data_IF_671335808911
#
_entry.id   IF_671335808911
#
_cell.length_a   1.000
_cell.length_b   1.000
_cell.length_c   1.000
_cell.angle_alpha   90.00
_cell.angle_beta   90.00
_cell.angle_gamma   90.00
#
_symmetry.space_group_name_H-M   'P 1'
#
loop_
_entity.id
_entity.type
_entity.pdbx_description
1 polymer ?
#
# COMPACT_ATOMS: atom_id res chain seq x y z
N UNK A 1 -25.42 -83.56 18.35
CA UNK A 1 -24.16 -84.13 18.78
C UNK A 1 -23.60 -83.96 17.18
N UNK A 2 -22.49 -83.12 16.48
CA UNK A 2 -21.52 -82.69 17.53
C UNK A 2 -21.44 -81.11 17.08
N UNK A 3 -20.59 -80.00 18.46
CA UNK A 3 -20.42 -78.75 17.97
C UNK A 3 -18.78 -78.67 18.03
N UNK A 4 -18.64 -77.48 17.15
CA UNK A 4 -17.19 -77.26 17.06
C UNK A 4 -17.96 -75.43 16.93
N UNK A 5 -16.54 -75.01 17.66
CA UNK A 5 -16.54 -73.49 18.33
C UNK A 5 -16.11 -72.55 16.79
N UNK A 6 -16.55 -71.70 17.16
CA UNK A 6 -16.53 -70.01 17.11
C UNK A 6 -14.71 -69.81 16.49
N UNK A 7 -14.10 -69.20 15.95
CA UNK A 7 -12.81 -68.22 16.26
C UNK A 7 -12.90 -66.95 14.71
N UNK A 8 -13.36 -65.74 15.18
CA UNK A 8 -12.73 -64.89 15.07
C UNK A 8 -11.36 -64.61 13.75
N UNK A 9 -11.68 -63.89 12.87
CA UNK A 9 -11.03 -62.76 11.88
C UNK A 9 -11.87 -62.03 11.49
N UNK A 10 -12.23 -60.70 12.13
CA UNK A 10 -12.62 -60.11 11.48
C UNK A 10 -11.66 -58.66 11.58
N UNK A 11 -10.59 -58.50 11.19
CA UNK A 11 -9.63 -57.36 11.31
C UNK A 11 -8.12 -57.29 10.29
N UNK A 12 -8.93 -57.49 9.05
CA UNK A 12 -7.90 -57.75 7.80
C UNK A 12 -8.43 -56.76 6.84
N UNK A 13 -9.60 -56.19 6.42
CA UNK A 13 -10.23 -55.90 5.30
C UNK A 13 -10.21 -54.12 5.38
N UNK A 14 -9.89 -53.43 6.68
CA UNK A 14 -9.87 -51.82 7.10
C UNK A 14 -9.03 -51.12 6.71
N UNK A 15 -7.53 -51.73 6.66
CA UNK A 15 -6.02 -50.88 6.87
C UNK A 15 -6.08 -50.65 4.89
N UNK A 16 -6.41 -51.85 4.33
CA UNK A 16 -6.05 -51.47 2.60
C UNK A 16 -7.33 -50.84 1.83
N UNK A 17 -8.21 -50.02 2.61
CA UNK A 17 -9.17 -48.96 2.04
C UNK A 17 -8.80 -47.50 2.19
N UNK A 18 -7.74 -46.97 3.43
CA UNK A 18 -7.49 -46.22 3.86
C UNK A 18 -6.32 -45.18 3.37
N UNK A 19 -5.36 -46.47 2.69
CA UNK A 19 -4.29 -46.00 1.42
C UNK A 19 -4.00 -45.60 0.18
N UNK A 20 -5.63 -45.68 -0.25
CA UNK A 20 -5.76 -45.51 -1.58
C UNK A 20 -6.66 -43.42 -1.37
N UNK A 21 -6.85 -42.99 -0.93
CA UNK A 21 -7.23 -41.95 -0.55
C UNK A 21 -6.00 -40.69 -0.43
N UNK A 22 -4.64 -40.67 -0.31
CA UNK A 22 -3.31 -40.25 0.24
C UNK A 22 -2.21 -40.03 -1.04
N UNK A 23 -3.63 -40.70 -2.03
CA UNK A 23 -2.02 -40.41 -3.67
C UNK A 23 -2.77 -39.50 -4.42
N UNK A 24 -3.03 -38.38 -4.06
CA UNK A 24 -4.36 -36.85 -5.18
C UNK A 24 -3.08 -35.62 -4.83
N UNK A 25 -2.15 -35.70 -4.35
CA UNK A 25 -1.22 -33.92 -3.76
C UNK A 25 -0.22 -34.14 -4.24
N UNK A 26 0.46 -35.06 -5.23
CA UNK A 26 1.73 -35.10 -5.59
C UNK A 26 1.93 -34.40 -7.16
N UNK A 27 0.84 -34.29 -7.81
CA UNK A 27 0.94 -33.79 -9.43
C UNK A 27 1.43 -32.52 -9.27
N UNK A 28 1.05 -31.48 -8.64
CA UNK A 28 0.63 -30.09 -9.03
C UNK A 28 2.21 -29.83 -8.62
N UNK A 29 3.37 -30.14 -7.59
CA UNK A 29 4.65 -29.35 -7.51
C UNK A 29 5.38 -29.44 -8.27
N UNK A 30 5.65 -30.10 -9.59
CA UNK A 30 6.63 -30.25 -10.68
C UNK A 30 6.64 -29.47 -11.37
N UNK A 31 4.77 -29.09 -12.01
CA UNK A 31 4.74 -28.22 -13.30
C UNK A 31 5.53 -26.42 -13.38
N UNK A 32 4.86 -26.35 -11.48
CA UNK A 32 5.91 -24.77 -11.52
C UNK A 32 7.12 -24.60 -11.50
N UNK A 33 7.46 -25.85 -11.01
CA UNK A 33 9.02 -26.09 -10.63
C UNK A 33 9.84 -26.31 -11.76
N UNK A 34 9.33 -26.84 -12.96
CA UNK A 34 9.52 -26.91 -14.24
C UNK A 34 9.90 -26.00 -14.91
N UNK A 35 8.91 -24.98 -14.83
CA UNK A 35 9.23 -24.03 -16.06
C UNK A 35 9.75 -22.70 -15.13
N UNK A 36 9.35 -22.76 -13.85
CA UNK A 36 10.91 -21.70 -13.11
C UNK A 36 12.13 -22.28 -13.43
N UNK A 37 12.47 -23.18 -13.45
CA UNK A 37 13.76 -24.21 -13.36
C UNK A 37 14.32 -24.06 -15.50
N UNK A 38 13.45 -24.03 -16.12
CA UNK A 38 13.41 -23.77 -17.62
C UNK A 38 13.89 -22.90 -18.03
N UNK A 39 13.74 -21.46 -16.71
CA UNK A 39 14.19 -19.84 -16.79
C UNK A 39 15.89 -20.03 -17.01
N UNK A 40 16.59 -20.79 -16.62
CA UNK A 40 17.74 -20.69 -16.47
C UNK A 40 18.37 -21.58 -17.86
N UNK A 41 18.19 -20.33 -19.32
CA UNK A 41 18.73 -20.71 -20.53
C UNK A 41 19.51 -19.41 -20.78
N UNK A 42 20.56 -19.64 -22.10
CA UNK A 42 20.54 -18.73 -22.29
C UNK A 42 20.36 -18.26 -23.43
N UNK A 43 19.25 -18.69 -24.12
CA UNK A 43 18.17 -18.01 -25.01
C UNK A 43 17.24 -17.48 -24.70
N UNK A 44 16.85 -16.30 -25.46
CA UNK A 44 15.76 -15.64 -25.26
C UNK A 44 14.27 -15.93 -25.91
N UNK A 45 14.34 -16.97 -26.72
CA UNK A 45 13.30 -17.49 -27.38
C UNK A 45 12.89 -18.46 -26.66
N UNK A 46 13.83 -19.60 -25.85
CA UNK A 46 13.59 -20.46 -24.86
C UNK A 46 13.09 -19.70 -23.35
N UNK A 47 13.41 -18.68 -23.13
CA UNK A 47 12.82 -18.47 -21.80
C UNK A 47 12.01 -17.69 -22.37
N UNK A 48 11.49 -17.15 -23.12
CA UNK A 48 9.65 -16.67 -23.75
C UNK A 48 9.17 -18.15 -24.14
N UNK A 49 8.98 -19.13 -24.01
CA UNK A 49 8.50 -20.59 -24.13
C UNK A 49 8.12 -20.66 -22.40
N UNK A 50 9.36 -20.95 -21.82
CA UNK A 50 9.05 -21.30 -20.31
C UNK A 50 8.05 -20.17 -19.62
N UNK A 51 8.39 -18.94 -19.62
CA UNK A 51 7.72 -17.95 -19.39
C UNK A 51 6.14 -18.44 -19.63
N UNK A 52 5.96 -18.45 -21.37
CA UNK A 52 4.60 -18.60 -21.97
C UNK A 52 4.01 -19.92 -21.08
N UNK A 53 5.11 -21.33 -20.87
CA UNK A 53 4.26 -22.22 -19.97
C UNK A 53 4.35 -21.35 -18.38
N UNK A 54 4.79 -20.95 -18.06
CA UNK A 54 4.33 -20.31 -16.28
C UNK A 54 3.53 -19.43 -16.44
N UNK A 55 3.07 -18.73 -17.51
CA UNK A 55 1.97 -17.65 -17.39
C UNK A 55 0.92 -18.43 -17.79
N UNK A 56 0.30 -19.86 -18.05
CA UNK A 56 -0.14 -20.48 -18.56
C UNK A 56 -1.01 -21.48 -16.55
N UNK A 57 0.03 -21.32 -16.19
CA UNK A 57 -0.41 -22.30 -14.52
C UNK A 57 -0.92 -21.33 -13.57
N UNK A 58 -2.28 -22.41 -13.45
CA UNK A 58 -3.00 -21.70 -11.98
C UNK A 58 -2.21 -21.46 -10.74
N UNK A 59 -1.10 -20.46 -10.62
CA UNK A 59 -0.39 -20.48 -9.56
C UNK A 59 -0.37 -19.25 -8.49
N UNK A 60 -0.79 -18.71 -7.79
CA UNK A 60 -0.65 -17.22 -7.31
C UNK A 60 1.02 -16.79 -7.51
N UNK A 61 2.29 -17.44 -7.52
CA UNK A 61 3.22 -17.45 -7.43
C UNK A 61 4.02 -16.53 -8.52
N UNK A 62 3.26 -17.17 -9.96
CA UNK A 62 3.63 -16.76 -11.16
C UNK A 62 3.91 -15.43 -11.02
N UNK A 63 2.50 -14.55 -10.39
CA UNK A 63 3.26 -13.00 -10.74
C UNK A 63 4.30 -12.81 -10.14
N UNK A 64 4.54 -13.09 -9.26
CA UNK A 64 6.05 -12.53 -8.71
C UNK A 64 7.00 -13.04 -9.36
N UNK A 65 7.03 -13.66 -9.89
CA UNK A 65 8.08 -14.89 -10.72
C UNK A 65 8.23 -13.74 -11.75
N UNK A 66 7.40 -13.61 -12.66
CA UNK A 66 7.01 -12.67 -14.02
C UNK A 66 7.64 -11.04 -13.77
N UNK A 67 6.98 -10.73 -12.83
CA UNK A 67 7.01 -9.16 -12.47
C UNK A 67 8.68 -9.36 -11.97
N UNK A 68 9.49 -10.38 -11.13
CA UNK A 68 10.98 -9.82 -10.62
C UNK A 68 11.82 -10.21 -12.10
N UNK A 69 11.22 -11.27 -13.21
CA UNK A 69 12.03 -11.35 -14.36
C UNK A 69 11.79 -10.47 -15.38
N UNK A 70 11.05 -9.42 -15.48
CA UNK A 70 10.80 -8.45 -15.63
C UNK A 70 11.89 -7.12 -14.97
N UNK A 71 11.51 -7.15 -13.78
CA UNK A 71 12.77 -6.45 -12.91
C UNK A 71 14.01 -6.51 -13.28
N UNK A 72 14.42 -7.75 -13.79
CA UNK A 72 15.61 -8.87 -13.94
C UNK A 72 16.05 -8.52 -12.05
N UNK A 73 15.42 -8.32 -11.23
CA UNK A 73 15.50 -9.46 -10.23
C UNK A 73 15.83 -10.85 -9.73
N UNK A 74 15.68 -11.66 -10.70
CA UNK A 74 15.73 -13.17 -10.74
C UNK A 74 17.11 -13.49 -11.45
N UNK A 75 17.87 -14.42 -10.43
CA UNK A 75 19.19 -14.51 -10.38
C UNK A 75 19.25 -16.33 -10.76
N UNK A 76 20.32 -16.61 -10.83
CA UNK A 76 20.77 -18.03 -10.62
C UNK A 76 21.88 -18.25 -9.48
N UNK A 77 21.41 -18.78 -8.85
CA UNK A 77 22.87 -19.51 -7.65
C UNK A 77 23.46 -20.35 -8.26
N UNK A 78 25.24 -19.91 -8.43
CA UNK A 78 25.79 -21.09 -8.82
C UNK A 78 26.71 -21.97 -8.16
N UNK A 79 26.09 -22.18 -6.95
CA UNK A 79 26.25 -23.94 -6.15
C UNK A 79 25.22 -24.89 -6.62
N UNK A 80 23.95 -23.84 -6.61
CA UNK A 80 22.58 -24.32 -6.80
C UNK A 80 22.42 -25.12 -8.09
N UNK A 81 22.03 -23.82 -8.89
CA UNK A 81 21.75 -23.69 -10.12
C UNK A 81 20.38 -23.01 -9.96
N UNK A 82 19.85 -23.19 -8.69
CA UNK A 82 18.89 -22.44 -8.23
C UNK A 82 17.86 -21.08 -8.75
N UNK A 83 16.83 -21.25 -9.17
CA UNK A 83 16.03 -19.97 -9.82
C UNK A 83 15.96 -19.43 -7.96
N UNK A 84 16.91 -18.23 -8.09
CA UNK A 84 16.22 -17.27 -6.55
C UNK A 84 16.47 -15.58 -7.06
N UNK A 85 15.44 -15.25 -6.19
CA UNK A 85 15.34 -13.56 -6.07
C UNK A 85 16.32 -13.08 -5.22
N UNK A 86 16.99 -12.36 -5.99
CA UNK A 86 18.50 -11.29 -5.42
C UNK A 86 18.24 -9.74 -4.80
N UNK A 87 18.12 -9.67 -3.88
CA UNK A 87 18.27 -8.40 -3.09
C UNK A 87 20.13 -7.92 -2.80
N UNK A 88 19.77 -6.67 -3.74
CA UNK A 88 21.64 -6.28 -3.31
C UNK A 88 21.94 -5.76 -1.86
N UNK A 89 22.80 -6.08 -1.18
CA UNK A 89 23.00 -5.67 0.11
C UNK A 89 24.31 -4.68 0.31
N UNK A 90 24.15 -3.40 1.26
CA UNK A 90 25.23 -2.24 1.55
C UNK A 90 26.21 -2.94 1.71
N UNK A 91 26.51 -3.79 2.54
CA UNK A 91 28.15 -4.79 2.78
C UNK A 91 28.36 -5.24 1.41
N UNK A 92 27.45 -4.83 0.30
CA UNK A 92 28.00 -5.87 -0.95
C UNK A 92 27.63 -7.18 -1.38
N UNK A 93 27.05 -7.68 -2.24
CA UNK A 93 26.67 -8.74 -2.13
C UNK A 93 24.92 -9.33 -2.31
N UNK A 94 24.39 -10.18 -1.98
CA UNK A 94 22.75 -10.67 -2.37
C UNK A 94 22.36 -11.25 -1.09
N UNK A 95 21.35 -11.05 -0.32
CA UNK A 95 20.59 -11.67 -0.15
C UNK A 95 19.84 -12.40 -1.13
N UNK A 96 19.79 -13.91 -1.00
CA UNK A 96 18.92 -14.25 -1.86
C UNK A 96 17.58 -14.91 -1.09
N UNK A 97 17.02 -15.12 -2.03
CA UNK A 97 15.52 -15.80 -1.94
C UNK A 97 15.08 -16.75 -2.69
N UNK A 98 14.74 -17.93 -2.47
CA UNK A 98 14.28 -19.34 -3.07
C UNK A 98 13.00 -19.17 -3.57
N UNK A 99 12.75 -19.15 -4.73
CA UNK A 99 11.75 -18.50 -5.86
C UNK A 99 10.42 -19.38 -5.65
N UNK A 100 11.12 -21.27 -5.06
CA UNK A 100 9.91 -21.90 -5.21
C UNK A 100 9.25 -21.62 -3.83
N UNK A 101 10.15 -21.84 -2.14
CA UNK A 101 9.99 -21.81 -1.02
C UNK A 101 9.59 -20.53 -0.57
N UNK A 102 9.93 -19.38 -0.88
CA UNK A 102 9.88 -18.54 -0.22
C UNK A 102 10.91 -18.25 0.87
N UNK A 103 11.59 -19.11 1.63
CA UNK A 103 12.45 -19.28 2.37
C UNK A 103 14.12 -17.89 1.89
N UNK A 104 14.16 -17.28 3.11
CA UNK A 104 15.50 -16.29 3.11
C UNK A 104 16.69 -17.43 2.89
N UNK A 105 17.92 -17.28 2.04
CA UNK A 105 18.86 -18.47 1.84
C UNK A 105 19.71 -17.88 2.13
N UNK A 106 21.56 -18.18 2.48
CA UNK A 106 22.18 -17.67 2.95
C UNK A 106 22.75 -16.14 1.53
N UNK A 107 23.36 -15.13 2.28
CA UNK A 107 24.35 -14.47 1.72
C UNK A 107 25.55 -14.95 0.99
N UNK A 108 25.04 -14.02 -0.25
CA UNK A 108 26.26 -14.41 -1.47
C UNK A 108 26.99 -13.41 -1.65
N UNK A 109 28.24 -13.45 -1.92
CA UNK A 109 29.16 -12.20 -2.64
C UNK A 109 28.71 -11.84 -4.06
N UNK A 110 28.99 -10.86 -4.72
CA UNK A 110 28.44 -10.80 -6.10
C UNK A 110 28.77 -11.82 -7.42
N UNK A 111 29.96 -12.52 -6.84
CA UNK A 111 29.83 -13.68 -7.90
C UNK A 111 29.31 -15.01 -7.53
N UNK A 112 28.35 -14.73 -6.79
CA UNK A 112 27.64 -16.37 -5.99
C UNK A 112 26.05 -16.19 -7.01
N UNK A 113 25.93 -15.20 -7.16
CA UNK A 113 24.78 -15.38 -7.90
C UNK A 113 24.95 -14.89 -9.64
N UNK A 114 24.15 -15.17 -10.50
CA UNK A 114 23.99 -14.79 -11.73
C UNK A 114 22.85 -14.03 -12.13
N UNK A 115 22.53 -13.27 -12.93
CA UNK A 115 21.70 -12.67 -12.99
C UNK A 115 20.91 -13.46 -14.67
N UNK A 116 19.49 -13.50 -14.43
CA UNK A 116 18.82 -14.03 -15.77
C UNK A 116 18.48 -12.52 -16.42
N UNK A 117 19.31 -12.51 -17.32
CA UNK A 117 19.08 -11.24 -18.03
C UNK A 117 17.60 -11.72 -19.33
N UNK A 118 17.55 -10.56 -19.40
CA UNK A 118 15.97 -10.19 -20.23
C UNK A 118 16.40 -8.96 -21.35
N UNK A 119 16.20 -9.14 -22.76
CA UNK A 119 16.12 -8.25 -23.59
C UNK A 119 14.99 -7.52 -23.97
N UNK A 120 14.82 -6.11 -24.49
CA UNK A 120 13.53 -5.36 -24.69
C UNK A 120 12.62 -6.11 -25.33
N UNK A 121 13.01 -6.83 -26.46
CA UNK A 121 11.50 -8.04 -26.70
C UNK A 121 10.59 -8.82 -25.89
N UNK A 122 12.43 -9.63 -25.45
CA UNK A 122 11.12 -10.59 -24.00
C UNK A 122 10.63 -9.70 -23.45
N UNK A 123 11.15 -8.35 -22.94
CA UNK A 123 10.26 -7.71 -21.84
C UNK A 123 8.97 -7.24 -22.14
N UNK A 124 8.90 -6.86 -23.39
CA UNK A 124 7.45 -6.77 -24.10
C UNK A 124 6.37 -7.79 -23.48
N UNK A 125 6.81 -9.11 -24.91
CA UNK A 125 6.43 -9.97 -24.70
C UNK A 125 6.00 -10.47 -23.05
N UNK A 126 6.72 -10.48 -22.38
CA UNK A 126 6.43 -11.03 -20.47
C UNK A 126 5.33 -9.86 -20.06
N UNK A 127 5.60 -8.45 -20.41
CA UNK A 127 4.52 -8.08 -19.94
C UNK A 127 3.28 -8.37 -20.63
N UNK A 128 3.38 -8.55 -21.92
CA UNK A 128 1.75 -8.96 -22.70
C UNK A 128 1.76 -10.25 -21.74
N UNK A 129 2.23 -11.19 -21.45
CA UNK A 129 1.34 -12.10 -20.56
C UNK A 129 0.99 -11.60 -19.15
N UNK A 130 1.69 -10.95 -18.58
CA UNK A 130 1.52 -10.99 -17.22
C UNK A 130 0.28 -9.86 -16.74
N UNK A 131 -0.08 -9.02 -18.03
CA UNK A 131 -1.44 -8.02 -18.04
C UNK A 131 -2.66 -9.23 -18.68
N UNK A 132 -2.09 -10.05 -19.89
CA UNK A 132 -3.04 -10.82 -20.10
C UNK A 132 -3.65 -11.81 -18.73
N UNK A 133 -2.55 -12.48 -17.81
CA UNK A 133 -3.67 -12.95 -16.93
C UNK A 133 -4.03 -12.33 -15.96
N UNK A 134 -2.93 -10.85 -15.10
CA UNK A 134 -4.12 -9.96 -14.46
C UNK A 134 -5.51 -9.59 -15.21
N UNK A 135 -6.31 -9.06 -16.33
CA UNK A 135 -7.05 -8.72 -17.13
C UNK A 135 -7.96 -10.18 -17.13
N UNK A 136 -7.42 -11.40 -17.09
CA UNK A 136 -8.31 -12.53 -16.96
C UNK A 136 -8.63 -12.89 -15.00
N UNK A 137 -7.88 -12.05 -14.38
CA UNK A 137 -8.24 -12.29 -12.90
C UNK A 137 -9.69 -12.86 -12.43
N UNK A 138 -9.84 -13.79 -11.87
CA UNK A 138 -11.61 -13.63 -10.97
C UNK A 138 -12.18 -12.43 -10.03
N UNK A 139 -11.11 -12.05 -10.00
CA UNK A 139 -11.13 -10.69 -8.63
C UNK A 139 -11.41 -10.03 -9.64
N UNK A 140 -12.33 -8.98 -9.97
CA UNK A 140 -12.34 -7.26 -10.14
C UNK A 140 -11.47 -6.50 -9.89
N UNK A 141 -10.79 -6.47 -8.67
CA UNK A 141 -10.04 -5.48 -8.18
C UNK A 141 -8.39 -5.42 -8.72
N UNK A 142 -8.44 -6.55 -9.18
CA UNK A 142 -6.86 -7.09 -9.75
C UNK A 142 -7.22 -6.70 -11.15
N UNK A 143 -8.27 -7.09 -12.18
CA UNK A 143 -8.41 -6.22 -13.32
C UNK A 143 -8.28 -4.97 -13.28
N UNK A 144 -9.29 -4.30 -12.22
CA UNK A 144 -8.43 -3.21 -12.35
C UNK A 144 -7.85 -2.27 -12.71
N UNK A 145 -7.03 -2.98 -11.31
CA UNK A 145 -5.54 -2.29 -11.20
C UNK A 145 -4.46 -2.85 -12.46
N UNK A 146 -5.21 -3.94 -12.89
CA UNK A 146 -4.23 -4.21 -13.74
C UNK A 146 -4.40 -3.33 -15.28
N UNK A 147 -5.37 -2.80 -15.96
CA UNK A 147 -5.72 -2.20 -16.56
C UNK A 147 -4.96 -0.60 -16.33
N UNK A 148 -5.85 0.35 -14.94
CA UNK A 148 -4.59 1.54 -14.46
C UNK A 148 -2.89 1.31 -14.91
N UNK A 149 -2.44 0.01 -14.69
CA UNK A 149 -1.35 0.21 -14.25
C UNK A 149 -0.72 -0.03 -15.91
N UNK A 150 -1.26 -0.54 -16.83
CA UNK A 150 -1.01 -0.41 -18.13
C UNK A 150 -1.54 1.01 -18.82
N UNK A 151 -2.47 1.76 -17.96
CA UNK A 151 -3.07 3.24 -18.70
C UNK A 151 -1.57 4.31 -17.80
N UNK A 152 -1.17 3.85 -17.11
CA UNK A 152 0.25 4.65 -16.64
C UNK A 152 1.40 4.18 -16.56
N UNK A 153 1.37 3.31 -17.24
CA UNK A 153 2.87 3.07 -17.87
C UNK A 153 2.62 3.43 -19.63
N UNK A 154 1.44 3.56 -20.13
CA UNK A 154 1.39 4.26 -20.94
C UNK A 154 1.86 3.02 -22.09
N UNK A 155 1.20 1.76 -21.95
CA UNK A 155 2.21 0.75 -23.37
C UNK A 155 0.84 0.32 -24.05
N UNK A 156 1.19 1.20 -25.13
CA UNK A 156 -0.36 0.92 -26.46
C UNK A 156 -0.01 -0.01 -26.76
N UNK A 157 1.44 -1.22 -26.76
CA UNK A 157 1.38 -2.20 -27.35
C UNK A 157 0.32 -3.08 -26.79
N UNK A 158 -0.27 -3.18 -25.50
CA UNK A 158 -1.33 -3.77 -24.65
C UNK A 158 -2.50 -3.23 -24.75
N UNK A 159 -3.02 -2.13 -26.27
CA UNK A 159 -4.38 -1.68 -26.37
C UNK A 159 -5.26 -3.05 -26.65
N UNK A 160 -5.07 -3.89 -27.70
CA UNK A 160 -5.67 -5.47 -28.06
C UNK A 160 -6.22 -5.81 -27.04
N UNK A 161 -5.18 -6.21 -25.72
CA UNK A 161 -5.78 -7.10 -24.91
C UNK A 161 -6.65 -6.42 -23.93
N UNK A 162 -6.89 -4.88 -23.95
CA UNK A 162 -7.79 -3.88 -23.11
C UNK A 162 -9.42 -3.66 -24.30
N UNK A 163 -9.22 -4.07 -25.37
CA UNK A 163 -10.43 -4.38 -26.18
C UNK A 163 -10.58 -5.65 -26.22
N UNK A 164 -10.37 -6.61 -26.01
CA UNK A 164 -10.61 -7.65 -26.08
C UNK A 164 -11.63 -7.97 -24.70
N UNK A 165 -10.61 -7.34 -23.63
CA UNK A 165 -11.34 -7.62 -22.09
C UNK A 165 -12.78 -6.80 -22.52
N UNK A 166 -12.92 -5.39 -22.60
CA UNK A 166 -14.03 -4.59 -22.44
C UNK A 166 -15.05 -5.82 -23.69
N UNK A 167 -14.90 -6.21 -24.31
CA UNK A 167 -15.92 -7.08 -25.06
C UNK A 167 -17.02 -8.19 -24.20
N UNK A 168 -16.03 -8.29 -22.74
CA UNK A 168 -16.71 -9.57 -21.93
C UNK A 168 -17.20 -9.28 -20.45
N UNK A 169 -16.57 -7.73 -19.85
CA UNK A 169 -16.61 -7.34 -18.74
C UNK A 169 -17.71 -6.74 -18.16
N UNK A 170 -18.29 -7.56 -17.32
CA UNK A 170 -19.13 -7.04 -16.61
C UNK A 170 -18.71 -6.35 -15.43
N UNK A 171 -17.61 -6.04 -14.81
CA UNK A 171 -17.50 -5.25 -13.59
C UNK A 171 -17.77 -3.54 -13.68
N UNK A 172 -18.52 -2.83 -13.38
CA UNK A 172 -18.49 -1.65 -13.56
C UNK A 172 -17.14 -0.35 -13.10
N UNK A 173 -16.03 -1.15 -11.96
CA UNK A 173 -14.81 -0.41 -12.31
C UNK A 173 -14.54 -0.81 -13.09
N UNK A 174 -13.83 -1.88 -13.41
CA UNK A 174 -13.44 -2.10 -14.53
C UNK A 174 -13.91 -1.50 -16.43
N UNK A 175 -14.79 -1.88 -16.55
CA UNK A 175 -15.27 -0.89 -17.43
C UNK A 175 -15.36 0.65 -17.36
N UNK A 176 -14.84 1.39 -16.24
CA UNK A 176 -14.42 2.80 -16.36
C UNK A 176 -12.92 2.75 -16.19
N UNK A 177 -12.29 1.51 -15.79
CA UNK A 177 -11.03 1.98 -15.67
C UNK A 177 -10.55 1.56 -17.73
N UNK A 178 -11.06 0.44 -18.25
CA UNK A 178 -11.20 0.49 -19.40
C UNK A 178 -11.81 1.22 -20.45
N UNK A 179 -12.88 1.90 -20.02
CA UNK A 179 -12.99 3.14 -20.88
C UNK A 179 -11.75 4.47 -20.72
N UNK A 180 -11.37 4.66 -19.74
CA UNK A 180 -10.02 5.28 -19.42
C UNK A 180 -9.30 5.57 -20.41
N UNK A 181 -8.35 3.95 -20.56
CA UNK A 181 -8.05 3.44 -21.12
C UNK A 181 -7.64 3.86 -22.40
N UNK A 182 -9.33 3.67 -23.10
CA UNK A 182 -9.57 3.80 -24.24
C UNK A 182 -9.06 5.14 -24.61
N UNK A 183 -9.70 6.21 -23.64
CA UNK A 183 -9.53 7.70 -23.93
C UNK A 183 -7.77 8.08 -23.96
N UNK A 184 -7.32 7.53 -23.08
CA UNK A 184 -5.76 7.81 -22.77
C UNK A 184 -4.69 7.43 -24.13
N UNK A 185 -5.38 6.07 -24.57
CA UNK A 185 -4.51 5.85 -26.06
C UNK A 185 -5.04 6.63 -27.25
N UNK A 186 -6.33 7.08 -27.21
CA UNK A 186 -6.79 7.86 -28.30
C UNK A 186 -6.33 8.69 -28.31
N UNK A 187 -5.88 9.54 -27.52
CA UNK A 187 -5.21 10.73 -27.19
C UNK A 187 -3.77 11.10 -27.85
N UNK A 188 -3.41 9.67 -28.36
CA UNK A 188 -2.23 9.40 -28.89
C UNK A 188 -2.39 9.37 -30.36
N UNK A 189 -3.70 8.95 -30.63
CA UNK A 189 -3.64 9.30 -32.34
C UNK A 189 -3.22 10.20 -33.08
N UNK A 190 -2.81 10.03 -34.62
CA UNK A 190 -2.25 10.69 -34.88
C UNK A 190 -3.34 11.88 -36.05
N UNK A 191 -5.05 11.56 -35.80
CA UNK A 191 -6.15 11.72 -36.26
C UNK A 191 -6.74 13.04 -35.84
N UNK A 192 -6.96 13.89 -36.13
CA UNK A 192 -7.37 15.42 -35.80
C UNK A 192 -9.17 14.89 -35.04
N UNK A 193 -9.87 14.77 -35.55
CA UNK A 193 -11.23 13.95 -35.38
C UNK A 193 -11.31 13.18 -34.37
N UNK A 194 -10.18 12.24 -34.16
CA UNK A 194 -10.56 11.60 -33.18
C UNK A 194 -9.65 11.60 -31.80
N UNK A 195 -8.73 13.01 -32.06
CA UNK A 195 -7.72 13.72 -31.13
C UNK A 195 -9.42 14.38 -30.36
N UNK A 196 -9.55 15.23 -31.49
CA UNK A 196 -10.91 16.46 -30.78
C UNK A 196 -12.06 15.69 -29.87
N UNK A 197 -12.42 14.56 -30.51
CA UNK A 197 -13.52 13.29 -29.76
C UNK A 197 -12.87 13.37 -28.37
N UNK A 198 -12.14 12.28 -28.49
CA UNK A 198 -10.85 12.15 -27.21
C UNK A 198 -10.66 12.84 -26.16
N UNK A 199 -10.27 14.22 -26.43
CA UNK A 199 -10.30 15.37 -25.78
C UNK A 199 -11.50 15.78 -25.12
N UNK A 200 -12.97 15.91 -25.87
CA UNK A 200 -14.02 15.90 -25.28
C UNK A 200 -14.54 14.42 -24.44
N UNK A 201 -14.27 13.96 -24.74
CA UNK A 201 -14.41 12.20 -23.46
C UNK A 201 -14.02 12.08 -22.57
N UNK A 202 -12.73 12.66 -22.69
CA UNK A 202 -11.33 12.94 -21.20
C UNK A 202 -11.76 13.66 -20.05
N UNK A 203 -12.59 14.77 -20.23
CA UNK A 203 -13.40 15.63 -19.10
C UNK A 203 -13.82 15.10 -17.97
N UNK A 204 -14.70 13.52 -18.26
CA UNK A 204 -14.81 12.50 -17.40
C UNK A 204 -14.50 11.82 -16.75
N UNK A 205 -13.16 11.84 -16.97
CA UNK A 205 -11.90 11.27 -16.59
C UNK A 205 -11.09 11.61 -15.67
N UNK A 206 -11.49 12.19 -14.52
CA UNK A 206 -10.18 13.06 -13.56
C UNK A 206 -8.58 11.97 -13.16
N UNK A 207 -7.95 12.06 -13.95
CA UNK A 207 -6.47 10.66 -13.83
C UNK A 207 -5.36 11.35 -14.38
N UNK A 208 -4.13 10.86 -13.77
CA UNK A 208 -2.99 11.71 -13.76
C UNK A 208 -2.57 11.83 -15.29
N UNK A 209 -2.81 10.38 -15.99
CA UNK A 209 -2.21 9.97 -17.09
C UNK A 209 -3.07 10.51 -18.43
N UNK A 210 -4.15 11.25 -18.24
CA UNK A 210 -5.16 12.21 -19.03
C UNK A 210 -4.42 13.58 -19.49
N UNK A 211 -4.21 14.17 -17.38
CA UNK A 211 -3.58 15.63 -17.87
C UNK A 211 -2.20 15.26 -18.25
N UNK A 212 -1.31 14.38 -18.37
CA UNK A 212 -0.28 14.37 -19.15
C UNK A 212 -0.78 14.11 -20.38
N UNK A 213 -1.17 13.46 -21.37
CA UNK A 213 -1.60 13.50 -22.85
C UNK A 213 -1.68 14.91 -23.33
N UNK A 214 -2.85 15.37 -22.41
CA UNK A 214 -3.41 16.82 -22.90
C UNK A 214 -2.66 17.78 -22.63
N UNK A 215 -1.24 17.92 -21.69
CA UNK A 215 -0.09 18.22 -21.68
C UNK A 215 0.73 18.21 -23.32
N UNK A 216 1.00 17.29 -23.56
CA UNK A 216 1.88 16.91 -24.31
C UNK A 216 1.37 17.24 -25.70
N UNK A 217 -0.64 17.58 -25.31
CA UNK A 217 -1.10 17.87 -27.00
C UNK A 217 -0.88 19.49 -27.09
N UNK A 218 -1.08 20.02 -26.01
CA UNK A 218 -1.30 21.43 -25.44
C UNK A 218 0.08 22.27 -26.30
N UNK A 219 1.43 21.53 -25.84
CA UNK A 219 2.57 21.84 -25.88
C UNK A 219 3.77 21.49 -27.41
N UNK A 220 2.71 20.67 -27.59
CA UNK A 220 3.27 20.60 -29.11
C UNK A 220 2.76 21.14 -30.46
N UNK A 221 3.94 21.95 -30.80
CA UNK A 221 3.83 22.88 -31.88
C UNK A 221 3.09 22.12 -33.50
N UNK A 222 3.77 20.83 -33.56
CA UNK A 222 3.11 20.17 -34.74
C UNK A 222 1.56 19.54 -34.63
N UNK A 223 0.81 20.17 -33.47
CA UNK A 223 -0.53 19.88 -33.10
C UNK A 223 -0.89 21.09 -33.57
N UNK A 224 -2.39 20.35 -34.96
CA UNK A 224 -3.23 21.71 -34.89
C UNK A 224 -3.63 22.83 -33.73
N UNK A 225 -4.11 23.92 -34.18
CA UNK A 225 -4.58 25.13 -33.22
C UNK A 225 -5.62 24.53 -32.43
N UNK A 226 -6.59 24.46 -33.56
CA UNK A 226 -8.02 23.47 -32.67
C UNK A 226 -7.32 22.56 -31.70
N UNK A 227 -6.67 21.92 -31.99
CA UNK A 227 -6.29 20.45 -30.87
C UNK A 227 -5.93 21.14 -29.58
N UNK A 228 -4.97 22.03 -29.88
CA UNK A 228 -3.67 22.62 -28.59
C UNK A 228 -5.20 23.13 -27.66
N UNK A 229 -5.95 24.46 -28.61
CA UNK A 229 -7.03 25.09 -27.64
C UNK A 229 -8.07 24.04 -27.41
N UNK A 230 -8.45 23.06 -27.77
CA UNK A 230 -9.23 21.89 -27.10
C UNK A 230 -8.97 21.78 -25.86
N UNK A 231 -7.49 21.05 -25.85
CA UNK A 231 -6.38 20.32 -24.95
C UNK A 231 -6.15 21.45 -23.91
N UNK A 232 -6.40 22.82 -24.15
CA UNK A 232 -6.21 23.42 -23.08
C UNK A 232 -7.28 23.80 -22.29
N UNK A 233 -8.22 23.83 -22.56
CA UNK A 233 -9.93 24.17 -22.43
C UNK A 233 -10.13 23.00 -21.14
N UNK A 234 -9.74 21.66 -21.68
CA UNK A 234 -10.12 20.42 -21.34
C UNK A 234 -8.98 20.90 -19.84
N UNK A 235 -8.16 21.12 -20.04
CA UNK A 235 -7.14 21.10 -18.95
C UNK A 235 -7.34 22.01 -17.55
N UNK A 236 -7.49 23.00 -18.31
CA UNK A 236 -8.62 24.42 -17.37
C UNK A 236 -9.67 24.10 -16.39
N UNK A 237 -10.73 22.96 -17.33
CA UNK A 237 -11.49 22.07 -16.78
C UNK A 237 -10.75 21.32 -15.70
N UNK A 238 -9.98 20.25 -15.87
CA UNK A 238 -9.69 19.53 -14.76
C UNK A 238 -9.04 19.85 -13.95
N UNK A 239 -8.07 21.03 -13.74
CA UNK A 239 -7.64 21.67 -12.88
C UNK A 239 -8.63 22.30 -11.69
N UNK A 240 -9.68 22.88 -12.49
CA UNK A 240 -10.71 23.38 -11.30
C UNK A 240 -11.08 22.65 -10.45
N UNK A 241 -12.05 21.16 -11.55
CA UNK A 241 -12.39 20.56 -10.51
C UNK A 241 -11.82 19.82 -9.50
N UNK A 242 -10.11 19.98 -9.58
CA UNK A 242 -9.17 19.12 -8.63
C UNK A 242 -9.51 20.22 -7.81
N UNK A 243 -8.95 21.39 -7.85
CA UNK A 243 -9.00 22.45 -7.20
C UNK A 243 -9.81 22.33 -6.19
N UNK A 244 -11.11 22.66 -6.36
CA UNK A 244 -12.64 22.65 -5.95
C UNK A 244 -12.22 21.84 -4.57
N UNK A 245 -12.10 20.04 -4.93
CA UNK A 245 -11.43 18.98 -4.26
C UNK A 245 -11.00 19.37 -3.14
N UNK A 246 -9.60 19.53 -3.75
CA UNK A 246 -8.57 20.53 -2.69
C UNK A 246 -9.35 21.33 -2.20
N UNK A 247 -9.86 21.94 -2.05
CA UNK A 247 -10.55 23.46 -1.35
C UNK A 247 -11.16 22.51 -0.25
N UNK A 248 -12.46 21.79 -0.48
CA UNK A 248 -13.16 21.31 0.37
C UNK A 248 -12.48 20.38 1.13
N UNK A 249 -11.26 19.73 0.92
CA UNK A 249 -10.75 19.13 1.65
C UNK A 249 -9.80 19.95 2.67
N UNK A 250 -9.19 20.84 2.05
CA UNK A 250 -8.48 21.77 2.81
C UNK A 250 -9.50 22.43 3.83
N UNK A 251 -10.35 23.08 3.82
CA UNK A 251 -11.16 23.36 4.08
C UNK A 251 -11.84 22.56 5.99
N UNK A 252 -11.83 21.19 5.37
CA UNK A 252 -12.14 20.44 6.41
C UNK A 252 -11.12 19.85 7.35
N UNK A 253 -9.79 19.83 7.01
CA UNK A 253 -8.40 20.10 7.37
C UNK A 253 -8.20 21.40 8.65
N UNK A 254 -9.03 22.13 7.58
CA UNK A 254 -8.79 23.61 8.42
C UNK A 254 -9.67 23.66 9.27
N UNK A 255 -11.04 23.08 9.47
CA UNK A 255 -12.23 23.09 10.31
C UNK A 255 -11.44 22.47 11.47
N UNK A 256 -11.31 21.09 11.12
CA UNK A 256 -10.81 19.96 12.41
C UNK A 256 -9.47 20.55 12.91
N UNK A 257 -8.86 21.10 12.46
CA UNK A 257 -7.27 21.81 13.27
C UNK A 257 -7.85 22.95 13.74
N UNK A 258 -8.49 23.17 13.49
CA UNK A 258 -9.19 24.87 14.09
C UNK A 258 -9.96 24.33 15.44
N UNK A 259 -10.85 23.25 15.36
CA UNK A 259 -11.70 23.03 16.44
C UNK A 259 -10.91 22.45 17.70
N UNK A 260 -9.75 21.51 17.35
CA UNK A 260 -8.66 21.49 18.01
C UNK A 260 -8.26 22.48 19.00
N UNK A 261 -7.47 23.53 18.09
CA UNK A 261 -6.91 24.32 18.33
C UNK A 261 -7.77 25.54 19.56
N UNK A 262 -9.48 25.34 18.79
CA UNK A 262 -10.61 26.23 19.39
C UNK A 262 -10.61 25.59 21.41
N UNK A 263 -10.75 24.21 20.96
CA UNK A 263 -11.43 23.28 22.38
C UNK A 263 -10.02 23.71 23.35
N UNK A 264 -8.65 23.49 22.72
CA UNK A 264 -8.08 23.79 23.41
C UNK A 264 -7.62 25.62 23.95
N UNK A 265 -8.04 26.09 23.15
CA UNK A 265 -8.05 27.82 24.17
C UNK A 265 -9.08 28.06 24.88
N UNK A 266 -10.31 27.34 24.50
CA UNK A 266 -11.74 27.31 25.58
C UNK A 266 -11.02 26.87 26.82
N UNK A 267 -10.43 25.51 26.71
CA UNK A 267 -9.90 24.68 28.21
C UNK A 267 -8.75 26.35 28.72
N UNK A 268 -7.89 26.52 28.23
CA UNK A 268 -6.77 27.54 28.61
C UNK A 268 -8.11 28.75 29.27
N UNK A 269 -8.69 29.41 28.44
CA UNK A 269 -10.01 30.59 29.07
C UNK A 269 -10.56 30.37 30.37
N UNK A 270 -11.08 29.07 30.06
CA UNK A 270 -11.61 28.76 31.72
C UNK A 270 -11.01 28.25 32.58
N UNK A 271 -10.01 27.87 32.41
CA UNK A 271 -8.62 27.81 33.75
C UNK A 271 -8.19 29.07 34.41
N UNK A 272 -7.72 29.94 33.30
CA UNK A 272 -7.67 31.46 33.93
C UNK A 272 -8.81 32.00 34.36
N UNK A 273 -10.10 31.84 34.06
CA UNK A 273 -10.93 32.68 34.25
C UNK A 273 -11.22 32.48 35.83
N UNK A 274 -11.60 30.86 36.51
CA UNK A 274 -11.75 30.39 37.71
C UNK A 274 -10.39 30.67 38.44
N UNK A 275 -9.74 30.59 37.89
CA UNK A 275 -8.25 30.75 39.02
C UNK A 275 -7.52 32.07 39.27
N UNK A 276 -7.80 32.69 38.45
CA UNK A 276 -7.36 34.22 37.91
C UNK A 276 -5.52 33.87 37.81
N UNK A 277 -4.99 33.25 37.80
CA UNK A 277 -3.55 32.41 37.45
C UNK A 277 -3.26 32.53 35.99
N UNK A 278 -2.34 32.67 35.37
CA UNK A 278 -1.98 32.15 33.85
C UNK A 278 -0.91 31.21 34.00
N UNK A 279 -1.66 30.14 33.55
CA UNK A 279 -1.19 28.79 33.45
C UNK A 279 -0.52 28.43 32.02
N UNK A 280 1.20 28.14 31.79
CA UNK A 280 1.96 28.27 30.80
C UNK A 280 2.33 26.97 30.43
N UNK A 281 1.90 26.10 31.74
CA UNK A 281 2.22 24.59 31.79
C UNK A 281 0.56 23.72 30.78
N UNK A 282 -0.04 24.63 30.54
CA UNK A 282 -1.36 23.60 30.02
C UNK A 282 -1.21 23.06 28.86
N UNK A 283 -0.22 23.47 27.73
CA UNK A 283 0.09 22.72 26.45
C UNK A 283 0.92 21.02 26.82
N UNK A 284 1.38 21.42 27.86
CA UNK A 284 2.42 20.33 28.15
C UNK A 284 1.18 19.10 29.02
N UNK A 285 0.46 19.65 29.57
CA UNK A 285 -0.61 18.49 29.93
C UNK A 285 -1.66 18.32 28.59
N UNK A 286 -1.97 18.87 27.62
CA UNK A 286 -1.80 18.46 26.51
C UNK A 286 -1.14 16.98 25.64
N UNK A 287 0.14 17.47 25.54
CA UNK A 287 1.08 16.93 25.63
C UNK A 287 1.05 15.07 26.38
N UNK A 288 1.09 15.44 27.26
CA UNK A 288 0.82 14.20 28.19
C UNK A 288 -0.51 13.45 27.85
N UNK A 289 -1.32 13.99 27.62
CA UNK A 289 -2.90 12.96 27.08
C UNK A 289 -2.03 12.28 25.87
N UNK A 290 -1.73 13.28 24.87
CA UNK A 290 -0.84 12.53 23.20
C UNK A 290 -0.30 11.41 23.91
N UNK A 291 1.04 11.48 24.56
CA UNK A 291 1.66 10.31 25.19
C UNK A 291 0.74 9.26 25.94
N UNK A 292 -0.37 9.39 26.56
CA UNK A 292 -0.66 8.15 27.19
C UNK A 292 -1.46 7.82 25.84
N UNK A 293 -2.03 8.16 25.31
CA UNK A 293 -2.97 7.79 23.94
C UNK A 293 -1.68 6.65 23.50
N UNK A 294 -0.32 7.10 23.16
CA UNK A 294 0.84 6.39 22.60
C UNK A 294 1.08 4.81 23.54
N UNK A 295 0.86 5.31 24.88
CA UNK A 295 1.70 4.34 26.17
C UNK A 295 0.63 3.21 25.80
N UNK A 296 -0.54 3.35 25.81
CA UNK A 296 -1.75 2.50 25.67
C UNK A 296 -1.88 1.99 24.81
N UNK A 297 -1.63 2.36 23.27
CA UNK A 297 -1.33 1.14 22.18
C UNK A 297 0.09 0.23 22.35
N UNK A 298 1.18 0.94 23.31
CA UNK A 298 2.01 0.33 23.29
C UNK A 298 1.61 -1.50 23.90
N UNK A 299 0.63 -0.69 25.34
CA UNK A 299 0.64 -1.31 25.94
C UNK A 299 -0.83 -2.83 25.55
N UNK A 300 -1.47 -2.40 24.33
CA UNK A 300 -2.15 -3.12 23.96
C UNK A 300 -1.94 -3.39 21.94
N UNK A 301 -1.02 -3.90 21.77
CA UNK A 301 -0.75 -4.31 20.44
C UNK A 301 -1.82 -5.31 19.83
N UNK A 302 -2.30 -5.90 20.33
CA UNK A 302 -3.23 -6.95 19.78
C UNK A 302 -4.85 -6.36 19.77
N UNK A 303 -4.96 -4.87 20.22
CA UNK A 303 -6.41 -4.34 20.27
C UNK A 303 -5.96 -3.02 20.24
N UNK A 304 -5.80 -2.60 19.01
CA UNK A 304 -5.35 -1.31 18.51
C UNK A 304 -6.71 -0.73 18.20
N UNK A 305 -7.97 -1.37 17.48
CA UNK A 305 -9.26 -1.12 17.68
C UNK A 305 -10.04 -0.56 18.79
N UNK A 306 -9.71 -1.08 19.58
CA UNK A 306 -10.21 -0.38 21.49
C UNK A 306 -9.02 0.43 22.11
N UNK A 307 -8.32 0.24 21.60
CA UNK A 307 -7.18 1.05 22.20
C UNK A 307 -7.52 2.51 22.42
N UNK A 308 -8.64 3.42 21.83
CA UNK A 308 -9.06 4.87 21.44
C UNK A 308 -9.87 4.94 22.92
N UNK A 309 -10.88 3.50 23.06
CA UNK A 309 -11.66 3.81 24.19
C UNK A 309 -11.09 3.26 25.64
N UNK A 310 -9.81 2.84 25.82
CA UNK A 310 -9.07 3.37 27.04
C UNK A 310 -8.19 4.03 26.90
N UNK A 311 -7.78 4.55 25.90
CA UNK A 311 -6.96 6.05 25.87
C UNK A 311 -7.74 7.39 26.25
N UNK A 312 -9.08 7.39 25.75
CA UNK A 312 -9.36 8.67 25.89
C UNK A 312 -9.40 8.65 27.71
N UNK A 313 -10.16 8.00 28.14
CA UNK A 313 -10.62 7.92 29.69
C UNK A 313 -9.01 8.23 30.75
N UNK A 314 -7.93 7.11 30.48
CA UNK A 314 -6.78 7.08 30.78
C UNK A 314 -6.01 8.62 30.61
N UNK A 315 -6.35 9.44 29.41
CA UNK A 315 -5.28 10.54 28.92
C UNK A 315 -6.23 11.85 30.14
N UNK A 316 -7.53 12.02 30.26
CA UNK A 316 -8.20 12.46 31.17
C UNK A 316 -7.59 12.10 32.51
N UNK A 317 -7.95 10.73 32.79
CA UNK A 317 -6.87 10.82 34.31
C UNK A 317 -5.99 10.56 34.57
N UNK A 318 -4.41 11.10 33.06
CA UNK A 318 -3.25 11.30 34.02
C UNK A 318 -2.97 12.45 33.84
N UNK A 319 -3.54 13.36 32.88
CA UNK A 319 -3.25 15.16 32.73
C UNK A 319 -3.84 15.36 33.97
N UNK A 320 -5.32 15.03 34.29
CA UNK A 320 -5.95 15.19 35.68
C UNK A 320 -5.40 15.05 37.19
N UNK A 321 -4.13 14.35 37.12
CA UNK A 321 -3.47 14.01 38.22
C UNK A 321 -2.27 14.43 38.13
N UNK A 322 -1.46 14.85 36.86
CA UNK A 322 -0.82 15.70 36.92
C UNK A 322 -0.59 17.26 37.46
N UNK A 323 -2.32 17.53 36.78
CA UNK A 323 -2.68 18.79 37.25
C UNK A 323 -2.99 19.32 38.66
N UNK A 324 -3.66 18.06 39.27
CA UNK A 324 -3.69 17.99 40.59
C UNK A 324 -2.93 18.11 41.11
N UNK A 325 -1.79 17.33 40.76
CA UNK A 325 -0.19 17.70 41.45
C UNK A 325 0.16 18.43 41.31
N UNK A 326 0.41 19.34 40.27
CA UNK A 326 0.65 21.28 39.85
C UNK A 326 -0.09 22.06 40.63
N UNK A 327 -1.43 22.06 40.87
CA UNK A 327 -2.40 22.82 41.69
C UNK A 327 -2.07 22.64 43.08
N UNK A 328 -2.02 21.66 43.45
CA UNK A 328 -1.83 20.90 45.14
C UNK A 328 0.49 21.46 45.58
N UNK A 329 1.05 21.52 44.59
CA UNK A 329 2.65 21.55 44.86
C UNK A 329 2.77 22.82 44.43
N UNK A 330 2.30 23.44 43.59
CA UNK A 330 3.13 24.36 43.34
C UNK A 330 1.95 25.75 43.25
N UNK A 331 1.05 26.07 42.55
CA UNK A 331 -0.07 27.09 41.78
C UNK A 331 -0.44 27.46 43.45
N UNK A 332 -1.22 26.50 44.35
CA UNK A 332 -2.19 27.00 45.66
C UNK A 332 -0.75 27.67 46.55
N UNK A 333 0.31 27.70 46.61
CA UNK A 333 1.06 27.93 47.56
C UNK A 333 1.12 29.73 46.84
N UNK A 334 1.15 29.64 46.00
CA UNK A 334 1.43 31.01 44.39
C UNK A 334 0.22 32.02 44.76
N UNK A 335 -0.85 31.50 44.89
CA UNK A 335 -2.03 32.78 45.40
C UNK A 335 -2.08 33.88 45.62
N UNK A 336 -2.33 34.64 44.40
CA UNK A 336 -2.17 36.25 44.88
C UNK A 336 -1.19 36.76 44.12
N UNK A 337 -0.47 36.31 43.53
CA UNK A 337 0.99 36.33 42.79
C UNK A 337 1.29 35.96 41.40
N UNK A 338 0.14 36.89 40.73
CA UNK A 338 0.53 36.40 39.25
C UNK A 338 1.96 36.19 38.82
N UNK A 339 2.50 37.22 38.49
CA UNK A 339 4.16 37.14 37.79
C UNK A 339 4.81 36.20 38.53
N UNK A 340 4.46 35.57 39.64
CA UNK A 340 5.50 34.53 40.78
C UNK A 340 4.69 33.11 39.81
N UNK A 341 3.50 33.34 39.64
CA UNK A 341 2.76 31.97 38.99
C UNK A 341 3.32 31.96 37.79
N UNK A 342 2.90 32.45 36.99
CA UNK A 342 3.01 32.62 35.33
C UNK A 342 5.05 31.99 35.52
N UNK A 343 6.13 32.13 36.26
CA UNK A 343 7.62 32.36 36.04
C UNK A 343 7.87 30.76 36.89
N UNK A 344 6.72 30.23 37.82
CA UNK A 344 6.46 28.97 38.07
C UNK A 344 5.82 28.00 37.34
N UNK A 345 4.73 28.03 36.71
CA UNK A 345 3.89 27.25 35.46
C UNK A 345 4.83 27.14 34.44
N UNK A 346 5.71 28.26 34.01
CA UNK A 346 6.80 28.43 32.95
C UNK A 346 7.82 27.15 33.42
N UNK A 347 8.57 27.38 34.75
CA UNK A 347 9.36 26.16 35.43
C UNK A 347 9.10 24.62 35.47
N UNK A 348 8.01 24.78 35.40
CA UNK A 348 6.83 23.35 35.21
C UNK A 348 6.88 23.19 33.53
N UNK A 349 6.26 23.71 32.93
CA UNK A 349 6.06 23.35 31.44
C UNK A 349 7.63 23.07 30.67
N UNK A 350 9.22 23.85 31.27
CA UNK A 350 10.24 23.16 30.99
C UNK A 350 10.62 21.45 31.66
N UNK A 351 10.18 21.34 32.91
CA UNK A 351 10.50 20.29 33.60
C UNK A 351 9.48 18.88 32.90
N UNK A 352 8.00 19.07 32.62
CA UNK A 352 7.73 18.30 31.89
C UNK A 352 7.72 18.00 30.76
N UNK A 353 8.51 18.73 29.66
CA UNK A 353 8.69 18.49 28.27
C UNK A 353 10.24 17.84 28.76
N UNK A 354 11.28 17.83 29.18
CA UNK A 354 12.28 17.61 29.31
C UNK A 354 12.34 16.21 30.03
N UNK A 355 11.01 15.84 31.02
CA UNK A 355 10.50 13.99 31.35
C UNK A 355 10.47 13.50 30.38
N UNK A 356 9.23 13.97 29.37
CA UNK A 356 8.95 13.43 28.23
C UNK A 356 10.16 12.95 26.94
N UNK A 357 10.95 14.17 26.82
CA UNK A 357 12.02 14.00 25.93
C UNK A 357 12.37 13.03 26.37
N UNK A 358 12.64 12.60 28.22
CA UNK A 358 14.00 12.04 28.54
C UNK A 358 13.55 10.21 28.39
N UNK A 359 12.00 10.25 28.67
CA UNK A 359 11.58 9.25 28.33
C UNK A 359 11.26 8.74 26.87
N UNK A 360 10.70 9.30 26.07
CA UNK A 360 9.98 8.58 24.86
C UNK A 360 11.22 8.78 23.90
N UNK A 361 12.23 9.68 24.28
CA UNK A 361 13.41 10.31 22.49
C UNK A 361 12.99 11.55 22.47
N UNK A 362 13.36 12.24 21.64
CA UNK A 362 13.03 13.69 20.79
C UNK A 362 12.56 13.49 19.66
N UNK A 363 12.32 12.35 19.16
CA UNK A 363 12.10 11.86 17.87
C UNK A 363 10.23 11.68 18.13
N UNK A 364 9.62 12.48 17.00
CA UNK A 364 8.13 12.27 17.04
C UNK A 364 7.85 10.60 17.08
N UNK A 365 6.34 10.13 17.70
CA UNK A 365 6.09 9.21 17.86
C UNK A 365 4.91 9.54 17.51
N UNK A 366 4.08 8.38 16.58
CA UNK A 366 2.87 8.49 15.43
C UNK A 366 1.98 7.37 16.32
N UNK A 367 1.14 7.34 16.62
CA UNK A 367 -0.10 6.93 17.20
C UNK A 367 -0.46 6.36 15.84
N UNK A 368 -1.01 4.83 15.86
CA UNK A 368 -1.62 4.58 14.85
C UNK A 368 -3.21 4.48 14.90
N UNK A 369 -4.14 4.69 13.46
CA UNK A 369 -5.34 5.09 14.08
C UNK A 369 -5.91 3.87 13.80
N UNK A 370 -7.35 3.07 14.10
CA UNK A 370 -8.21 2.01 14.14
C UNK A 370 -8.43 2.18 12.65
N UNK A 371 -8.70 0.93 12.01
CA UNK A 371 -9.02 1.02 11.02
C UNK A 371 -10.72 0.96 10.23
N UNK A 372 -11.00 1.43 11.60
CA UNK A 372 -12.71 1.77 11.45
C UNK A 372 -12.84 3.48 11.11
N UNK A 373 -11.31 4.10 11.51
CA UNK A 373 -10.98 5.57 11.05
C UNK A 373 -10.20 5.52 10.00
N UNK A 374 -9.74 4.89 9.81
CA UNK A 374 -8.69 4.95 8.55
C UNK A 374 -9.36 4.74 7.01
N UNK A 375 -10.67 4.70 6.55
CA UNK A 375 -11.28 5.48 6.01
C UNK A 375 -11.43 4.58 4.45
N UNK A 376 -10.12 3.06 5.14
CA UNK A 376 -10.14 2.59 3.18
C UNK A 376 -11.44 1.15 3.43
N UNK A 377 -12.35 2.09 3.09
CA UNK A 377 -13.13 0.70 2.33
C UNK A 377 -13.58 1.25 1.07
#
# INVERSE_FOLDING_TARGET
>A
MAGIKVKSSRTRCTILLVLLLIGGGAAYADAFEDSVSALNTRSFDDKLVAAQALGALDDDRVEAVLSALIDGKLYIERRTEFVVYAQRLDSGGYQLTDVISGEDLAEVGRRGAKKISVNNKLRRQLRSILAGRQLNHPDSEVREAAVLAIVNAGDIALRPLLTERMGREEDDGVRRALALADVVFALTEANNEMLLKAIAASESYLHPAVRTRLTLLRDSEEQPSDVRAAATQALTTLVDRQSRYQLVETLFFGLSLGSILALAAIGLSITFGIMGVINMAHGELMMLGAYTTYVVQLLMPDAIEYSLFVALPAAFLVSGLVGVGIERGVVRFLYGRPLETLLATFGVSLILQQAVRSIFSPLNRSVLSPDWMSGSW
#
